data_IF_850641612277
#
_entry.id   IF_850641612277
#
_cell.length_a   1.000
_cell.length_b   1.000
_cell.length_c   1.000
_cell.angle_alpha   90.00
_cell.angle_beta   90.00
_cell.angle_gamma   90.00
#
_symmetry.space_group_name_H-M   'P 1'
#
loop_
_entity.id
_entity.type
_entity.pdbx_description
1 polymer ?
#
# COMPACT_ATOMS: atom_id res chain seq x y z
N UNK A 1 -7.70 -0.04 36.71
CA UNK A 1 -6.28 0.12 35.96
C UNK A 1 -5.89 -0.69 35.05
N UNK A 2 -5.68 -0.79 33.78
CA UNK A 2 -5.22 -1.57 32.86
C UNK A 2 -3.96 -2.06 32.70
N UNK A 3 -3.13 -2.90 32.96
CA UNK A 3 -1.70 -2.99 33.25
C UNK A 3 -1.55 -3.05 31.37
N UNK A 4 -0.32 -2.22 31.01
CA UNK A 4 0.04 -2.30 30.33
C UNK A 4 0.39 -3.36 29.50
N UNK A 5 -0.28 -3.90 28.22
CA UNK A 5 0.37 -5.36 27.92
C UNK A 5 1.66 -5.02 27.23
N UNK A 6 2.28 -6.27 28.10
CA UNK A 6 3.88 -6.29 27.35
C UNK A 6 3.75 -6.97 26.40
N UNK A 7 4.50 -6.01 25.06
CA UNK A 7 4.00 -7.06 23.94
C UNK A 7 5.00 -7.88 23.73
N UNK A 8 4.69 -8.63 23.51
CA UNK A 8 5.33 -9.81 23.03
C UNK A 8 6.17 -9.88 21.75
N UNK A 9 7.40 -10.04 21.51
CA UNK A 9 7.96 -10.26 20.30
C UNK A 9 7.58 -11.21 19.26
N UNK A 10 6.82 -11.90 19.34
CA UNK A 10 6.50 -12.43 18.50
C UNK A 10 5.33 -11.77 17.69
N UNK A 11 4.82 -11.07 19.19
CA UNK A 11 3.44 -10.28 18.25
C UNK A 11 3.66 -8.98 17.65
N UNK A 12 4.93 -8.37 17.67
CA UNK A 12 5.39 -7.58 17.06
C UNK A 12 6.01 -8.25 15.35
N UNK A 13 6.58 -9.22 15.75
CA UNK A 13 6.89 -9.77 14.54
C UNK A 13 5.86 -10.34 13.40
N UNK A 14 4.53 -10.53 13.70
CA UNK A 14 3.73 -11.03 12.89
C UNK A 14 2.43 -9.72 12.36
N UNK A 15 2.50 -8.36 13.37
CA UNK A 15 1.99 -7.67 12.92
C UNK A 15 3.10 -6.96 11.93
N UNK A 16 3.99 -6.81 11.57
CA UNK A 16 5.41 -6.28 10.60
C UNK A 16 5.03 -7.44 9.40
N UNK A 17 5.24 -8.71 9.72
CA UNK A 17 4.54 -9.73 8.87
C UNK A 17 3.30 -9.01 7.93
N UNK A 18 1.98 -9.11 9.32
CA UNK A 18 0.94 -8.61 8.26
C UNK A 18 0.84 -7.61 7.81
N UNK A 19 1.62 -6.64 8.03
CA UNK A 19 1.97 -5.27 7.24
C UNK A 19 2.01 -5.30 5.71
N UNK A 20 3.32 -6.32 5.76
CA UNK A 20 3.81 -6.50 4.52
C UNK A 20 3.17 -7.37 3.62
N UNK A 21 2.38 -7.85 4.23
CA UNK A 21 1.49 -9.12 2.96
C UNK A 21 0.11 -7.78 2.27
N UNK A 22 -0.32 -7.56 3.72
CA UNK A 22 -1.52 -6.50 3.14
C UNK A 22 -0.80 -5.43 2.26
N UNK A 23 0.04 -5.23 2.11
CA UNK A 23 1.12 -3.86 1.24
C UNK A 23 1.11 -4.58 -0.10
N UNK A 24 1.89 -5.67 0.19
CA UNK A 24 1.98 -6.77 -1.44
C UNK A 24 0.28 -6.86 -2.04
N UNK A 25 -0.42 -6.97 -1.05
CA UNK A 25 -1.71 -7.06 -1.59
C UNK A 25 -2.00 -5.94 -2.22
N UNK A 26 -2.34 -4.85 -0.97
CA UNK A 26 -2.38 -3.60 -1.86
C UNK A 26 -2.40 -3.18 -3.18
N UNK A 27 -0.89 -3.21 -3.60
CA UNK A 27 0.35 -3.38 -5.01
C UNK A 27 -0.88 -4.27 -6.27
N UNK A 28 -0.82 -5.31 -5.43
CA UNK A 28 -1.43 -6.33 -6.44
C UNK A 28 -2.42 -5.95 -6.93
N UNK A 29 -3.57 -5.15 -6.10
CA UNK A 29 -5.18 -4.87 -6.32
C UNK A 29 -5.07 -3.44 -7.74
N UNK A 30 -3.74 -3.00 -7.11
CA UNK A 30 -3.88 -1.61 -8.17
C UNK A 30 -3.56 -1.86 -9.35
N UNK A 31 -2.42 -3.37 -9.68
CA UNK A 31 -2.34 -3.36 -10.89
C UNK A 31 -3.63 -4.49 -11.35
N UNK A 32 -4.37 -4.90 -10.83
CA UNK A 32 -5.62 -5.39 -11.65
C UNK A 32 -6.66 -4.45 -11.88
N UNK A 33 -6.64 -3.34 -11.30
CA UNK A 33 -7.27 -2.36 -11.05
C UNK A 33 -7.10 -1.56 -12.89
N UNK A 34 -5.86 -1.35 -13.50
CA UNK A 34 -5.30 -0.94 -14.69
C UNK A 34 -5.61 -2.26 -15.97
N UNK A 35 -5.61 -3.71 -15.48
CA UNK A 35 -5.72 -4.59 -16.17
C UNK A 35 -7.05 -4.46 -16.49
N UNK A 36 -7.88 -4.30 -15.72
CA UNK A 36 -9.69 -3.86 -15.69
C UNK A 36 -10.22 -5.11 -15.10
N UNK A 37 -9.56 -5.45 -14.42
CA UNK A 37 -10.09 -6.77 -13.99
C UNK A 37 -11.10 -5.65 -12.57
N UNK A 38 -12.46 -5.94 -12.36
CA UNK A 38 -13.52 -5.41 -11.28
C UNK A 38 -12.82 -5.85 -9.85
N UNK A 39 -12.16 -4.91 -9.23
CA UNK A 39 -11.99 -4.62 -7.88
C UNK A 39 -12.64 -3.54 -6.70
N UNK A 40 -12.97 -4.16 -6.20
CA UNK A 40 -13.55 -3.11 -4.99
C UNK A 40 -12.93 -1.72 -4.39
N UNK A 41 -13.19 -0.68 -5.07
CA UNK A 41 -12.67 0.32 -4.99
C UNK A 41 -12.03 0.59 -3.51
N UNK A 42 -12.73 0.16 -2.34
CA UNK A 42 -12.66 0.58 -1.30
C UNK A 42 -11.55 -0.31 -0.75
N UNK A 43 -11.44 -1.35 -1.69
CA UNK A 43 -10.17 -2.32 -1.18
C UNK A 43 -8.29 -1.65 -2.02
N UNK A 44 -8.64 -0.56 -2.72
CA UNK A 44 -7.39 0.08 -3.02
C UNK A 44 -7.92 1.89 -3.04
N UNK A 45 -7.60 2.02 -1.64
CA UNK A 45 -7.97 3.71 -1.60
C UNK A 45 -6.80 4.41 -2.07
N UNK A 46 -6.95 6.05 -2.31
CA UNK A 46 -5.80 6.66 -2.89
C UNK A 46 -5.17 7.46 -1.47
N UNK A 47 -5.90 7.59 -0.61
CA UNK A 47 -5.04 7.82 0.62
C UNK A 47 -4.45 6.78 1.57
N UNK A 48 -3.33 7.44 1.58
CA UNK A 48 -1.86 6.53 2.32
C UNK A 48 -2.60 5.99 3.40
N UNK A 49 -3.60 6.51 4.72
CA UNK A 49 -3.63 6.45 5.79
C UNK A 49 -4.88 5.44 5.92
N UNK A 50 -5.31 4.99 4.75
CA UNK A 50 -6.38 4.67 4.45
C UNK A 50 -6.43 3.16 3.62
N UNK A 51 -5.42 2.53 3.38
CA UNK A 51 -5.03 1.34 3.18
C UNK A 51 -4.63 0.35 4.71
N UNK A 52 -5.06 -0.80 4.23
CA UNK A 52 -4.26 -1.48 5.92
C UNK A 52 -3.17 -1.61 6.34
N UNK A 53 -2.23 -1.29 5.60
CA UNK A 53 -1.05 -0.93 5.83
C UNK A 53 -0.85 0.08 6.42
N UNK A 54 -1.17 1.13 6.01
CA UNK A 54 -1.09 2.47 6.68
C UNK A 54 -1.96 2.89 7.75
N UNK A 55 -2.98 2.36 7.80
CA UNK A 55 -3.78 1.80 9.24
C UNK A 55 -2.83 1.18 10.04
N UNK A 56 -2.09 0.15 9.77
CA UNK A 56 -1.22 -0.37 10.65
C UNK A 56 -0.25 0.73 11.05
N UNK A 57 0.63 1.44 10.29
CA UNK A 57 1.57 2.21 10.05
C UNK A 57 1.67 3.69 11.21
N UNK A 58 0.06 3.92 10.93
CA UNK A 58 -0.32 5.39 11.89
C UNK A 58 -0.92 4.79 12.97
N UNK A 59 -1.37 3.41 13.36
CA UNK A 59 -2.16 2.91 14.19
C UNK A 59 -1.10 1.94 15.44
N UNK A 60 -1.29 1.18 15.39
CA UNK A 60 -0.75 0.08 15.94
C UNK A 60 0.67 0.36 16.09
N UNK A 61 1.17 0.07 14.77
CA UNK A 61 2.72 0.52 14.29
C UNK A 61 3.64 1.47 15.13
N UNK A 62 3.22 2.63 15.81
CA UNK A 62 3.59 3.56 16.03
C UNK A 62 4.00 3.17 17.14
N UNK A 63 4.01 2.00 18.40
CA UNK A 63 5.02 1.67 19.34
C UNK A 63 6.40 1.81 18.48
N UNK A 64 6.60 1.41 17.16
CA UNK A 64 8.14 1.03 17.02
C UNK A 64 8.56 2.73 16.17
N UNK A 65 7.72 3.71 16.44
CA UNK A 65 7.96 4.51 16.19
C UNK A 65 9.49 5.52 16.34
N UNK A 66 10.49 4.86 17.19
CA UNK A 66 11.27 5.53 17.65
C UNK A 66 12.56 4.44 17.41
N UNK A 67 12.20 3.73 16.29
CA UNK A 67 13.18 3.06 15.44
C UNK A 67 13.82 3.62 14.19
N UNK A 68 14.69 4.03 13.67
CA UNK A 68 14.86 4.27 12.67
C UNK A 68 14.48 3.67 11.30
N UNK A 69 14.42 2.56 11.08
CA UNK A 69 14.21 1.70 10.32
C UNK A 69 12.30 2.00 10.16
N UNK A 70 11.59 2.36 11.28
CA UNK A 70 9.95 1.85 11.18
C UNK A 70 9.72 3.55 10.76
N UNK A 71 10.44 4.74 10.58
CA UNK A 71 10.64 5.93 10.54
C UNK A 71 10.24 6.30 9.28
N UNK A 72 11.80 5.44 8.49
CA UNK A 72 11.92 5.63 6.93
C UNK A 72 10.54 4.76 5.82
N UNK A 73 9.85 4.50 6.42
CA UNK A 73 9.25 3.45 5.77
C UNK A 73 7.90 4.75 5.45
N UNK A 74 7.73 5.95 5.39
CA UNK A 74 6.85 7.04 5.70
C UNK A 74 7.03 7.76 4.20
N UNK A 75 8.09 7.99 4.36
CA UNK A 75 8.26 8.52 2.59
C UNK A 75 8.15 7.42 1.53
N UNK A 76 8.59 6.74 1.62
CA UNK A 76 8.47 5.94 0.13
C UNK A 76 6.64 5.12 -0.02
N UNK A 77 6.23 5.11 1.46
CA UNK A 77 4.72 4.66 1.29
C UNK A 77 4.03 6.04 0.71
N UNK A 78 4.47 7.39 1.16
CA UNK A 78 3.58 8.48 0.47
C UNK A 78 3.67 8.50 -0.92
N UNK A 79 5.03 8.17 -1.69
CA UNK A 79 4.91 8.54 -2.85
C UNK A 79 4.48 7.20 -3.75
N UNK A 80 4.76 6.15 -3.28
CA UNK A 80 3.54 4.99 -3.72
C UNK A 80 2.31 5.59 -3.92
N UNK A 81 1.99 5.97 -3.11
CA UNK A 81 0.22 6.78 -2.93
C UNK A 81 -0.02 8.05 -3.57
N UNK A 82 0.92 8.69 -4.00
CA UNK A 82 0.94 9.87 -5.09
C UNK A 82 1.16 9.28 -6.40
N UNK A 83 1.78 7.73 -6.33
CA UNK A 83 2.04 7.87 -7.73
C UNK A 83 0.75 6.98 -8.34
N UNK A 84 -0.25 6.71 -7.01
CA UNK A 84 -1.33 5.93 -6.88
C UNK A 84 -1.75 6.90 -7.99
N UNK A 85 -2.37 7.45 -6.66
CA UNK A 85 -3.38 8.89 -7.35
C UNK A 85 -3.21 9.53 -8.62
N UNK A 86 -2.34 9.41 -9.65
CA UNK A 86 -1.73 9.46 -10.39
C UNK A 86 -2.20 8.45 -11.50
N UNK A 87 -2.12 7.50 -11.44
CA UNK A 87 -2.95 6.18 -12.20
C UNK A 87 -4.43 6.17 -12.34
N UNK A 88 -4.67 6.23 -10.70
CA UNK A 88 -6.59 6.71 -10.95
C UNK A 88 -6.66 7.73 -11.50
N UNK A 89 -6.15 8.86 -11.40
CA UNK A 89 -7.00 10.00 -12.04
C UNK A 89 -6.85 9.66 -13.37
N UNK A 90 -5.89 9.02 -14.38
CA UNK A 90 -5.95 8.61 -15.68
C UNK A 90 -6.80 7.50 -16.13
N UNK A 91 -7.45 6.76 -15.17
CA UNK A 91 -7.94 5.68 -15.32
C UNK A 91 -9.81 6.07 -15.17
N UNK A 92 -10.06 7.72 -14.29
CA UNK A 92 -10.98 7.79 -13.49
C UNK A 92 -11.88 9.37 -13.56
N UNK A 93 -10.88 10.02 -13.74
CA UNK A 93 -11.04 11.76 -13.71
C UNK A 93 -12.15 12.16 -14.62
N UNK A 94 -12.32 13.21 -14.28
CA UNK A 94 -13.97 13.66 -14.71
C UNK A 94 -14.20 13.59 -15.98
N UNK A 95 -13.76 13.33 -17.24
CA UNK A 95 -14.51 13.34 -18.14
C UNK A 95 -14.23 11.74 -18.77
N UNK A 96 -13.68 10.97 -18.02
CA UNK A 96 -13.90 9.57 -17.91
C UNK A 96 -15.51 8.81 -16.85
N UNK A 97 -15.80 7.99 -18.01
CA UNK A 97 -16.90 6.87 -17.21
C UNK A 97 -16.67 6.77 -16.02
N UNK A 98 -17.52 6.50 -15.03
CA UNK A 98 -17.41 6.22 -13.53
C UNK A 98 -17.85 5.06 -13.50
N UNK A 99 -16.51 4.30 -12.57
CA UNK A 99 -16.50 2.86 -12.29
C UNK A 99 -17.42 1.81 -12.67
N UNK A 100 -18.64 2.14 -12.33
CA UNK A 100 -19.61 1.73 -12.29
C UNK A 100 -19.93 1.51 -13.97
N UNK A 101 -19.90 2.36 -15.08
CA UNK A 101 -19.69 2.04 -16.65
C UNK A 101 -18.97 0.84 -16.80
N UNK A 102 -17.60 1.08 -16.75
CA UNK A 102 -16.83 -0.55 -16.60
C UNK A 102 -17.26 -2.16 -16.15
N UNK A 103 -17.74 -1.59 -14.83
CA UNK A 103 -18.44 -3.01 -13.99
C UNK A 103 -19.05 -3.52 -14.63
N UNK A 104 -20.08 -2.51 -15.21
CA UNK A 104 -21.66 -3.03 -15.86
C UNK A 104 -21.24 -3.46 -17.39
N UNK A 105 -20.41 -3.49 -17.89
CA UNK A 105 -20.01 -4.14 -19.36
C UNK A 105 -20.41 -3.28 -20.44
N UNK A 106 -20.77 -2.02 -19.73
CA UNK A 106 -21.08 -1.12 -20.58
C UNK A 106 -19.54 -0.63 -21.75
N UNK A 107 -19.49 -0.41 -22.98
CA UNK A 107 -18.49 -0.78 -23.81
C UNK A 107 -17.35 0.45 -23.63
N UNK A 108 -17.03 0.86 -22.50
CA UNK A 108 -15.72 1.44 -22.65
C UNK A 108 -14.56 0.82 -22.34
N UNK A 109 -14.21 0.94 -23.38
CA UNK A 109 -12.62 0.49 -22.92
C UNK A 109 -11.92 2.05 -23.11
N UNK A 110 -10.91 2.13 -21.90
CA UNK A 110 -9.71 3.31 -22.10
C UNK A 110 -8.83 3.68 -22.94
N UNK A 111 -8.84 4.59 -23.16
CA UNK A 111 -7.53 5.25 -24.27
C UNK A 111 -6.84 4.28 -24.16
N UNK A 112 -5.96 3.66 -25.46
CA UNK A 112 -4.63 3.02 -25.37
C UNK A 112 -3.71 4.11 -24.62
N UNK A 113 -3.60 4.83 -24.61
CA UNK A 113 -2.89 5.97 -23.93
C UNK A 113 -3.11 6.19 -22.47
N UNK A 114 -3.77 6.41 -22.28
CA UNK A 114 -3.88 6.21 -20.92
C UNK A 114 -3.37 5.16 -20.21
N UNK A 115 -4.00 3.74 -20.75
CA UNK A 115 -3.09 2.47 -20.37
C UNK A 115 -1.77 2.33 -20.49
N UNK A 116 -1.11 3.06 -21.27
CA UNK A 116 0.13 2.92 -21.43
C UNK A 116 0.88 4.32 -20.36
N UNK A 117 0.70 5.03 -19.99
CA UNK A 117 0.75 5.45 -19.39
C UNK A 117 0.27 5.30 -17.52
N UNK A 118 -0.65 4.79 -17.31
CA UNK A 118 -1.05 3.87 -16.25
C UNK A 118 0.07 2.96 -16.06
N UNK A 119 1.01 1.96 -17.37
CA UNK A 119 1.77 1.15 -17.07
C UNK A 119 2.82 1.83 -16.54
N UNK A 120 3.49 2.56 -16.90
CA UNK A 120 4.38 3.55 -16.67
C UNK A 120 4.91 3.90 -15.60
N UNK A 121 3.53 4.36 -15.14
CA UNK A 121 3.42 4.94 -13.55
C UNK A 121 3.42 3.88 -12.82
N UNK A 122 2.94 2.57 -12.97
CA UNK A 122 3.02 1.51 -11.96
C UNK A 122 4.02 1.08 -12.25
N UNK A 123 5.20 0.70 -12.81
CA UNK A 123 6.55 0.56 -12.39
C UNK A 123 7.45 0.92 -11.42
N UNK A 124 6.81 2.92 -11.91
CA UNK A 124 7.69 3.58 -10.57
C UNK A 124 6.66 3.06 -9.26
N UNK A 125 5.21 3.15 -9.43
CA UNK A 125 5.09 2.62 -8.52
C UNK A 125 5.77 1.88 -7.67
N UNK A 126 5.81 0.17 -8.19
CA UNK A 126 6.16 -1.18 -7.83
C UNK A 126 7.70 -0.69 -7.36
N UNK A 127 8.45 0.34 -7.94
CA UNK A 127 9.66 0.80 -7.65
C UNK A 127 9.79 1.03 -6.00
N UNK A 128 8.39 1.81 -5.91
CA UNK A 128 8.13 2.58 -4.47
C UNK A 128 7.98 1.00 -3.58
N UNK A 129 7.05 0.39 -3.70
CA UNK A 129 6.54 -0.85 -2.96
C UNK A 129 7.85 -1.76 -2.88
N UNK A 130 8.53 -1.93 -3.70
CA UNK A 130 10.05 -2.68 -3.24
C UNK A 130 11.19 -1.83 -2.32
N UNK A 131 10.89 -0.90 -2.37
CA UNK A 131 11.76 0.05 -1.26
C UNK A 131 10.81 -0.40 0.37
N UNK A 132 9.32 -0.14 0.15
CA UNK A 132 8.77 -0.04 1.04
C UNK A 132 8.87 -1.83 2.09
N UNK A 133 9.05 -3.02 0.71
CA UNK A 133 9.39 -4.14 1.55
C UNK A 133 10.59 -4.48 1.83
N UNK A 134 11.54 -3.97 1.02
CA UNK A 134 12.93 -3.90 1.61
C UNK A 134 12.99 -3.24 3.02
N UNK A 135 12.46 -1.86 3.55
CA UNK A 135 12.40 -1.27 5.23
C UNK A 135 11.51 -1.85 6.29
N UNK A 136 10.79 -2.70 5.45
CA UNK A 136 10.02 -3.71 6.47
C UNK A 136 10.69 -4.76 6.97
N UNK A 137 11.48 -5.53 5.93
CA UNK A 137 12.23 -6.57 6.40
C UNK A 137 13.52 -6.35 6.59
N UNK A 138 14.69 -4.81 7.27
CA UNK A 138 15.40 -4.20 7.79
C UNK A 138 14.79 -4.64 9.53
N UNK A 139 13.38 -3.64 9.34
CA UNK A 139 12.88 -3.49 10.29
C UNK A 139 12.32 -4.98 11.34
N UNK A 140 11.84 -5.91 10.68
CA UNK A 140 11.58 -7.32 11.21
C UNK A 140 13.57 -7.51 11.62
N UNK A 141 13.97 -7.34 10.76
CA UNK A 141 15.81 -7.91 11.24
C UNK A 141 15.90 -7.12 12.58
N UNK A 142 15.43 -6.07 12.69
CA UNK A 142 15.78 -4.92 13.44
C UNK A 142 15.30 -5.92 14.85
N UNK A 143 14.14 -6.24 14.80
CA UNK A 143 13.21 -6.69 16.05
C UNK A 143 13.93 -7.86 16.78
N UNK A 144 14.11 -8.65 15.51
CA UNK A 144 14.83 -10.09 15.71
C UNK A 144 15.94 -10.22 16.83
N UNK A 145 17.04 -9.20 16.42
CA UNK A 145 18.44 -8.68 16.94
C UNK A 145 17.62 -8.42 18.12
N UNK A 146 17.27 -7.62 18.26
CA UNK A 146 16.81 -6.86 19.53
C UNK A 146 16.15 -7.75 20.99
N UNK A 147 15.93 -8.97 20.38
CA UNK A 147 15.42 -10.23 21.79
C UNK A 147 16.25 -11.34 21.33
N UNK A 148 17.43 -11.14 21.05
CA UNK A 148 18.48 -11.85 21.07
C UNK A 148 19.49 -11.52 22.60
N UNK A 149 19.28 -10.72 23.16
CA UNK A 149 19.62 -9.80 23.85
C UNK A 149 19.02 -9.66 25.24
#
# INVERSE_FOLDING_TARGET
MATPKKINKSEILEKIRAAKRSHVTWVKRARSLIDGVPVDKEKVPVMPTDCIFGQWYYGDGRQLAKLPSFQAIEDPHNHLHETYAKIFKRLFGDNRPSFFARVLGLKYKPHKEDLDEANELFRELQAWSDIIVGRLEKLEEQIKRLAER
#
